data_IF_500492599508
#
_entry.id   IF_500492599508
#
_cell.length_a   1.000
_cell.length_b   1.000
_cell.length_c   1.000
_cell.angle_alpha   90.00
_cell.angle_beta   90.00
_cell.angle_gamma   90.00
#
_symmetry.space_group_name_H-M   'P 1'
#
loop_
_entity.id
_entity.type
_entity.pdbx_description
1 polymer ?
#
# COMPACT_ATOMS: atom_id res chain seq x y z
N UNK A 1 -2.56 -22.91 26.01
CA UNK A 1 -2.93 -21.62 25.56
C UNK A 1 -1.91 -20.64 26.67
N UNK A 2 -1.30 -19.86 26.26
CA UNK A 2 -0.72 -18.93 27.10
C UNK A 2 -1.77 -17.98 27.25
N UNK A 3 -2.04 -16.84 28.45
CA UNK A 3 -3.14 -16.26 28.65
C UNK A 3 -3.10 -14.86 28.30
N UNK A 4 -3.89 -14.33 27.71
CA UNK A 4 -4.27 -13.17 27.14
C UNK A 4 -3.98 -12.21 27.91
N UNK A 5 -3.50 -11.77 28.98
CA UNK A 5 -3.66 -10.95 30.52
C UNK A 5 -1.88 -10.15 30.36
N UNK A 6 -1.13 -11.21 29.70
CA UNK A 6 0.34 -10.74 29.86
C UNK A 6 0.53 -9.63 28.84
N UNK A 7 -0.53 -9.50 27.97
CA UNK A 7 0.48 -8.09 27.04
C UNK A 7 0.39 -6.97 28.43
N UNK A 8 1.71 -6.71 28.89
CA UNK A 8 2.31 -5.64 28.99
C UNK A 8 1.68 -4.66 28.15
N UNK A 9 1.41 -3.07 28.81
CA UNK A 9 1.43 -1.89 27.80
C UNK A 9 2.58 -1.97 27.35
N UNK A 10 3.06 -1.61 26.17
CA UNK A 10 4.13 -1.46 25.71
C UNK A 10 4.42 0.16 25.56
N UNK A 11 5.47 0.38 26.24
CA UNK A 11 5.75 1.88 26.20
C UNK A 11 6.09 2.73 24.89
N UNK A 12 6.36 2.32 24.02
CA UNK A 12 5.99 3.14 23.02
C UNK A 12 4.87 2.19 21.19
N UNK A 13 4.24 3.81 21.56
CA UNK A 13 3.43 4.07 20.36
C UNK A 13 3.88 3.99 19.51
N UNK A 14 3.53 3.09 18.46
CA UNK A 14 3.74 3.30 16.96
C UNK A 14 2.56 4.09 16.31
N UNK A 15 2.69 4.79 15.72
CA UNK A 15 1.85 5.89 15.08
C UNK A 15 1.26 4.66 13.75
N UNK A 16 0.36 4.95 13.73
CA UNK A 16 -0.86 4.26 12.80
C UNK A 16 -1.35 5.43 11.32
N UNK A 17 -0.52 5.28 10.43
CA UNK A 17 -0.87 6.22 9.49
C UNK A 17 -1.99 5.65 8.68
N UNK A 18 -3.24 6.20 8.22
CA UNK A 18 -4.03 5.27 6.86
C UNK A 18 -3.75 6.26 5.61
N UNK A 19 -3.58 5.47 4.78
CA UNK A 19 -3.68 5.79 3.19
C UNK A 19 -5.05 5.53 2.44
N UNK A 20 -5.61 6.70 2.39
CA UNK A 20 -6.91 6.18 1.36
C UNK A 20 -6.65 6.97 -0.08
N UNK A 21 -6.61 5.86 -0.86
CA UNK A 21 -6.76 6.08 -1.97
C UNK A 21 -8.51 6.10 -2.85
N UNK A 22 -8.47 5.67 -4.06
CA UNK A 22 -10.12 5.27 -4.80
C UNK A 22 -9.76 3.66 -4.68
N UNK A 23 -11.26 3.23 -4.49
CA UNK A 23 -11.17 1.91 -4.26
C UNK A 23 -10.54 0.71 -5.45
N UNK A 24 -10.46 1.31 -6.43
CA UNK A 24 -9.63 0.16 -7.29
C UNK A 24 -8.10 0.25 -7.68
N UNK A 25 -7.42 1.10 -6.45
CA UNK A 25 -6.18 1.49 -6.89
C UNK A 25 -5.23 0.98 -5.44
N UNK A 26 -5.83 0.80 -4.50
CA UNK A 26 -5.43 0.17 -2.97
C UNK A 26 -4.37 -1.00 -3.45
N UNK A 27 -4.56 -1.79 -4.18
CA UNK A 27 -4.00 -2.92 -4.42
C UNK A 27 -3.23 -2.53 -5.50
N UNK A 28 -2.93 -2.15 -6.46
CA UNK A 28 -1.99 -1.43 -7.41
C UNK A 28 -0.86 -0.68 -6.58
N UNK A 29 -1.37 0.03 -6.02
CA UNK A 29 -0.31 0.68 -4.67
C UNK A 29 0.61 -0.74 -3.59
N UNK A 30 -0.54 -1.12 -3.08
CA UNK A 30 0.09 -2.00 -2.58
C UNK A 30 1.43 -3.04 -3.05
N UNK A 31 0.83 -3.01 -4.40
CA UNK A 31 2.29 -3.99 -4.94
C UNK A 31 3.04 -3.30 -5.52
N UNK A 32 3.15 -1.69 -5.92
CA UNK A 32 4.22 -0.61 -5.79
C UNK A 32 5.13 -0.70 -4.29
N UNK A 33 4.87 -0.54 -3.41
CA UNK A 33 4.89 -0.53 -2.47
C UNK A 33 6.10 -2.17 -1.81
N UNK A 34 5.76 -2.79 -2.05
CA UNK A 34 6.09 -4.88 -2.10
C UNK A 34 7.51 -4.32 -3.14
N UNK A 35 7.29 -4.22 -4.24
CA UNK A 35 8.21 -4.47 -5.22
C UNK A 35 9.28 -3.31 -5.27
N UNK A 36 8.80 -2.46 -4.44
CA UNK A 36 9.65 -1.47 -3.73
C UNK A 36 10.75 -1.74 -2.23
N UNK A 37 10.77 -3.10 -1.63
CA UNK A 37 10.42 -3.60 -0.89
C UNK A 37 10.12 -3.08 0.37
N UNK A 38 8.96 -2.53 0.37
CA UNK A 38 8.56 -1.52 1.62
C UNK A 38 6.95 -2.69 1.99
N UNK A 39 7.28 -2.96 3.27
CA UNK A 39 5.96 -3.78 3.65
C UNK A 39 4.61 -2.59 4.12
N UNK A 40 3.63 -2.83 3.42
CA UNK A 40 2.66 -2.24 3.22
C UNK A 40 0.83 -2.96 3.18
N UNK A 41 0.30 -3.33 4.47
CA UNK A 41 -1.05 -3.91 4.73
C UNK A 41 -2.19 -3.17 4.07
N UNK A 42 -2.91 -3.83 2.93
CA UNK A 42 -3.89 -3.05 2.10
C UNK A 42 -5.00 -3.88 3.04
N UNK A 43 -6.07 -3.15 3.54
CA UNK A 43 -6.87 -3.25 4.53
C UNK A 43 -8.01 -2.85 3.64
N UNK A 44 -9.30 -4.06 2.99
CA UNK A 44 -10.08 -4.07 2.34
C UNK A 44 -11.34 -5.28 2.96
N UNK A 45 -12.30 -5.04 2.31
CA UNK A 45 -13.51 -5.75 2.40
C UNK A 45 -13.00 -7.43 3.19
N UNK A 46 -13.84 -7.99 4.02
CA UNK A 46 -14.76 -7.91 4.77
C UNK A 46 -14.37 -6.84 6.42
N UNK A 47 -12.93 -6.90 6.50
CA UNK A 47 -12.52 -5.82 7.32
C UNK A 47 -12.81 -4.29 7.92
N UNK A 48 -13.22 -4.05 6.21
CA UNK A 48 -13.73 -2.84 6.42
C UNK A 48 -15.00 -2.65 5.52
N UNK A 49 -16.06 -1.46 5.75
CA UNK A 49 -16.81 -1.57 4.61
C UNK A 49 -16.31 -1.52 2.74
N UNK A 50 -16.96 -2.27 2.14
CA UNK A 50 -16.75 -2.25 0.55
C UNK A 50 -16.72 -0.29 0.56
N UNK A 51 -15.99 0.16 -0.71
CA UNK A 51 -15.71 1.34 -1.03
C UNK A 51 -14.02 2.10 0.10
N UNK A 52 -13.79 1.65 0.98
CA UNK A 52 -13.85 1.85 2.21
C UNK A 52 -12.22 1.78 2.59
N UNK A 53 -11.79 0.98 1.46
CA UNK A 53 -10.75 0.18 1.93
C UNK A 53 -9.34 0.99 2.06
N UNK A 54 -8.22 0.83 2.29
CA UNK A 54 -7.42 1.40 2.93
C UNK A 54 -5.74 1.07 3.38
N UNK A 55 -4.54 1.49 2.94
CA UNK A 55 -3.44 1.03 3.25
C UNK A 55 -2.72 1.44 4.90
N UNK A 56 -3.03 0.34 5.60
CA UNK A 56 -2.06 0.73 6.91
C UNK A 56 -0.56 0.67 6.71
N UNK A 57 0.24 2.08 7.31
CA UNK A 57 1.40 1.92 7.71
C UNK A 57 1.36 2.16 8.95
N UNK A 58 2.95 0.85 9.79
CA UNK A 58 3.14 1.31 10.79
C UNK A 58 4.41 1.39 11.03
N UNK A 59 4.71 2.96 11.59
CA UNK A 59 5.92 3.56 11.58
C UNK A 59 6.46 2.82 13.05
N UNK A 60 7.79 2.25 13.39
CA UNK A 60 8.34 2.20 14.37
C UNK A 60 9.50 3.21 14.69
N UNK A 61 9.94 3.00 16.25
CA UNK A 61 11.03 3.97 16.29
C UNK A 61 12.12 3.69 15.68
N UNK A 62 12.69 2.60 15.53
CA UNK A 62 13.66 2.40 14.68
C UNK A 62 13.80 2.72 12.82
N UNK A 63 12.68 3.36 12.65
CA UNK A 63 12.22 3.56 11.46
C UNK A 63 13.35 5.15 11.05
N UNK A 64 14.28 5.41 10.05
CA UNK A 64 15.00 6.66 9.66
C UNK A 64 14.23 7.46 8.80
N UNK A 65 14.88 8.81 9.62
CA UNK A 65 14.03 10.02 8.24
C UNK A 65 14.19 9.42 6.93
N UNK A 66 15.25 8.64 6.19
CA UNK A 66 15.47 8.40 5.13
C UNK A 66 14.07 7.39 4.50
N UNK A 67 14.45 6.25 5.32
CA UNK A 67 13.11 5.42 4.92
C UNK A 67 11.97 5.81 4.65
N UNK A 68 11.35 7.10 5.45
CA UNK A 68 10.06 7.47 5.33
C UNK A 68 10.07 8.45 4.29
N UNK A 69 11.21 9.24 3.85
CA UNK A 69 11.49 10.05 3.14
C UNK A 69 11.34 8.79 1.41
N UNK A 70 11.36 7.73 1.68
CA UNK A 70 11.96 6.24 0.28
C UNK A 70 10.42 6.43 0.46
N UNK A 71 9.32 5.98 1.24
CA UNK A 71 8.41 5.92 1.10
C UNK A 71 7.28 6.84 0.43
N UNK A 72 7.67 8.56 1.16
CA UNK A 72 7.03 8.98 0.57
C UNK A 72 7.34 9.39 -0.91
N UNK A 73 8.40 8.93 -1.21
CA UNK A 73 8.59 9.36 -3.26
C UNK A 73 8.26 8.17 -3.90
N UNK A 74 8.45 7.01 -3.58
CA UNK A 74 7.84 6.13 -3.55
C UNK A 74 6.21 6.23 -4.27
N UNK A 75 5.37 6.67 -3.31
CA UNK A 75 4.04 6.85 -3.06
C UNK A 75 3.74 7.98 -4.32
N UNK A 76 4.66 9.07 -4.21
CA UNK A 76 4.86 10.36 -5.13
C UNK A 76 4.84 9.99 -6.53
N UNK A 77 5.50 9.15 -6.90
CA UNK A 77 6.04 8.46 -8.07
C UNK A 77 5.17 7.61 -8.23
N UNK A 78 4.45 6.76 -7.91
CA UNK A 78 2.99 5.97 -7.64
C UNK A 78 2.05 7.24 -8.64
N UNK A 79 1.64 7.94 -7.58
CA UNK A 79 0.86 9.06 -7.66
C UNK A 79 0.93 9.85 -9.21
N UNK A 80 1.99 10.10 -9.32
CA UNK A 80 2.37 10.77 -10.82
C UNK A 80 2.01 9.95 -11.61
N UNK A 81 2.67 8.35 -11.83
CA UNK A 81 2.27 7.76 -12.83
C UNK A 81 0.27 7.46 -12.89
N UNK A 82 -0.05 7.67 -11.82
CA UNK A 82 -1.72 7.08 -11.82
C UNK A 82 -2.23 8.23 -12.60
N UNK A 83 -1.98 9.51 -11.93
CA UNK A 83 -2.08 10.80 -12.91
C UNK A 83 -2.34 10.90 -14.26
N UNK A 84 -0.72 10.41 -14.64
CA UNK A 84 -0.77 10.71 -15.99
C UNK A 84 -1.60 9.69 -16.66
N UNK A 85 -2.14 8.20 -16.31
CA UNK A 85 -2.65 7.49 -16.72
C UNK A 85 -4.28 7.84 -17.09
N UNK A 86 -4.49 8.43 -15.63
CA UNK A 86 -6.01 9.31 -16.08
C UNK A 86 -6.34 10.30 -16.89
N UNK A 87 -5.02 11.58 -16.87
CA UNK A 87 -4.76 12.34 -18.24
C UNK A 87 -5.18 11.98 -19.20
N UNK A 88 -4.21 10.55 -19.54
CA UNK A 88 -4.20 9.98 -21.08
C UNK A 88 -5.80 9.74 -22.00
N UNK A 89 -5.10 9.60 -23.21
CA UNK A 89 -6.60 9.41 -24.28
C UNK A 89 -6.99 8.22 -23.59
N UNK A 90 -8.49 8.03 -23.23
CA UNK A 90 -9.25 6.94 -22.88
C UNK A 90 -9.73 6.90 -21.02
N UNK A 91 -9.05 8.08 -20.47
CA UNK A 91 -9.12 8.52 -19.23
C UNK A 91 -8.85 6.98 -18.09
N UNK A 92 -7.65 6.65 -18.39
CA UNK A 92 -7.26 5.68 -17.18
C UNK A 92 -7.94 3.94 -17.43
N UNK A 93 -9.17 4.22 -18.77
CA UNK A 93 -9.13 2.43 -18.94
C UNK A 93 -8.86 1.72 -19.19
N UNK A 94 -8.35 0.47 -19.01
CA UNK A 94 -7.69 -0.81 -19.45
C UNK A 94 -5.91 -0.39 -19.46
N UNK A 95 -5.69 0.87 -18.48
CA UNK A 95 -4.35 1.26 -18.13
C UNK A 95 -4.10 0.76 -17.11
N UNK A 96 -3.03 0.03 -16.42
CA UNK A 96 -2.46 -0.36 -15.36
C UNK A 96 -1.33 0.24 -15.23
N UNK A 97 -0.73 0.74 -13.53
CA UNK A 97 0.34 1.32 -13.53
C UNK A 97 1.52 0.21 -13.70
N UNK A 98 2.69 0.21 -13.56
CA UNK A 98 3.74 -0.65 -14.56
C UNK A 98 4.25 -2.05 -13.22
N UNK A 99 4.07 -1.06 -11.66
CA UNK A 99 3.91 -2.13 -11.06
C UNK A 99 3.03 -3.13 -10.76
N UNK A 100 1.56 -3.02 -11.37
CA UNK A 100 0.71 -3.85 -11.53
C UNK A 100 0.88 -4.63 -12.46
N UNK A 101 1.11 -4.74 -14.09
CA UNK A 101 1.51 -4.90 -15.01
C UNK A 101 2.36 -6.26 -14.90
N UNK A 102 3.88 -5.70 -13.97
CA UNK A 102 4.94 -6.85 -13.79
C UNK A 102 4.25 -7.64 -12.83
N UNK A 103 3.26 -7.71 -11.57
CA UNK A 103 2.77 -8.79 -11.04
C UNK A 103 1.69 -9.30 -11.42
N UNK A 104 1.37 -8.73 -12.67
CA UNK A 104 0.29 -9.92 -13.17
C UNK A 104 1.00 -10.52 -14.50
N UNK A 105 1.94 -10.20 -14.86
CA UNK A 105 2.72 -10.70 -15.60
C UNK A 105 3.26 -12.17 -15.29
N UNK A 106 4.00 -11.72 -13.39
CA UNK A 106 4.54 -12.82 -13.18
C UNK A 106 3.61 -14.05 -12.89
N UNK A 107 2.07 -13.38 -12.21
CA UNK A 107 0.96 -14.14 -11.66
C UNK A 107 0.71 -14.79 -13.06
N UNK A 108 0.74 -14.45 -14.85
CA UNK A 108 0.26 -15.24 -15.86
C UNK A 108 1.55 -16.28 -15.68
N UNK A 109 2.85 -16.09 -15.50
CA UNK A 109 3.44 -17.21 -15.78
C UNK A 109 3.58 -18.16 -15.03
N UNK A 110 2.72 -18.48 -13.74
CA UNK A 110 3.16 -19.43 -13.33
C UNK A 110 1.75 -20.44 -13.10
N UNK A 111 1.04 -20.21 -14.22
CA UNK A 111 -0.24 -20.77 -14.44
C UNK A 111 0.26 -22.28 -15.62
#
# INVERSE_FOLDING_TARGET
MPNYDDCAPRDFNAPIVSLKSRPRYIWWLAFQLHLSNISAIPVDYPAVPRGQGRIRFMFHAANTEEQVEFLVKTIGEWAAEMMEIEAGPGGGKGKMPQAAQHVYALMSSQG
#
